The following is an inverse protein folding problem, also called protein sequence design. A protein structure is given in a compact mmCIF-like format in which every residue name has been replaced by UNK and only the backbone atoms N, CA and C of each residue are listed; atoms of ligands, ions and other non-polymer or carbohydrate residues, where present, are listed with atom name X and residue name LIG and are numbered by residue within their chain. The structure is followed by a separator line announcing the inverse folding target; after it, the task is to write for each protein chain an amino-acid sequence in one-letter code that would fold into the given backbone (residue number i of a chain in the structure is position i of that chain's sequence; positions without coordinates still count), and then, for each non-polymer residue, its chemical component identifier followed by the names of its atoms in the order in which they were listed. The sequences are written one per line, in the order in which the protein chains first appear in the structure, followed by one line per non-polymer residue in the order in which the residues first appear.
data_IF_453129325664
#
_entry.id   IF_453129325664
#
_cell.length_a   1.000
_cell.length_b   1.000
_cell.length_c   1.000
_cell.angle_alpha   90.00
_cell.angle_beta   90.00
_cell.angle_gamma   90.00
#
_symmetry.space_group_name_H-M   'P 1'
#
loop_
_entity.id
_entity.type
_entity.pdbx_description
1 polymer ?
#
# COMPACT_ATOMS: atom_id res chain seq x y z
N UNK A 1 -10.28 6.79 14.02
CA UNK A 1 -10.69 8.14 13.14
C UNK A 1 -11.09 7.87 11.63
N UNK A 2 -11.95 7.83 11.28
CA UNK A 2 -12.21 7.24 9.85
C UNK A 2 -11.46 9.30 8.76
N UNK A 3 -10.51 9.13 8.16
CA UNK A 3 -10.21 10.12 7.15
C UNK A 3 -11.29 10.13 6.34
N UNK A 4 -11.81 11.62 6.49
CA UNK A 4 -12.69 11.54 5.42
C UNK A 4 -12.06 12.65 4.07
N UNK A 5 -11.78 11.51 2.97
CA UNK A 5 -11.12 11.85 2.21
C UNK A 5 -11.37 13.79 1.28
N UNK A 6 -12.27 13.61 1.30
CA UNK A 6 -12.95 15.09 0.72
C UNK A 6 -12.79 16.22 1.54
N UNK A 7 -12.38 16.01 3.18
CA UNK A 7 -12.46 16.83 4.10
C UNK A 7 -10.92 17.66 4.20
N UNK A 8 -9.95 16.09 3.55
CA UNK A 8 -8.54 16.00 3.81
C UNK A 8 -8.17 17.08 2.91
N UNK A 9 -8.83 16.69 1.47
CA UNK A 9 -8.90 17.83 -0.22
C UNK A 9 -8.90 19.30 0.41
N UNK A 10 -10.24 19.56 0.95
CA UNK A 10 -10.46 20.62 1.25
C UNK A 10 -9.62 21.54 2.23
N UNK A 11 -8.63 20.98 3.43
CA UNK A 11 -7.63 21.34 3.86
C UNK A 11 -6.46 21.67 3.63
N UNK A 12 -5.85 20.91 2.41
CA UNK A 12 -5.39 21.63 1.38
C UNK A 12 -5.52 22.61 0.60
N UNK A 13 -6.80 22.51 0.16
CA UNK A 13 -7.29 23.27 -0.65
C UNK A 13 -7.32 25.12 0.21
N UNK A 14 -7.73 24.80 1.38
CA UNK A 14 -7.67 25.97 2.14
C UNK A 14 -5.96 26.74 2.89
N UNK A 15 -5.49 25.85 3.26
CA UNK A 15 -3.95 26.19 3.49
C UNK A 15 -2.75 26.62 2.06
N UNK A 16 -3.89 26.13 0.85
CA UNK A 16 -2.97 26.90 -0.18
C UNK A 16 -3.52 28.20 -0.99
N UNK A 17 -4.54 28.31 -0.11
CA UNK A 17 -5.53 29.79 -0.04
C UNK A 17 -5.96 30.29 -1.58
N UNK A 18 -6.82 28.45 -2.15
CA UNK A 18 -7.20 28.45 -3.26
C UNK A 18 -8.55 29.28 -3.46
N UNK A 19 -9.00 29.80 -4.60
CA UNK A 19 -10.91 29.96 -4.60
C UNK A 19 -11.20 28.53 -5.17
N UNK A 20 -12.33 28.12 -5.15
CA UNK A 20 -13.04 27.12 -5.49
C UNK A 20 -13.08 27.28 -6.90
N UNK A 21 -13.24 28.23 -7.81
CA UNK A 21 -12.97 28.25 -9.16
C UNK A 21 -11.87 28.10 -9.71
N UNK A 22 -10.58 28.68 -8.94
CA UNK A 22 -9.14 27.79 -9.52
C UNK A 22 -9.00 26.02 -9.22
N UNK A 23 -9.29 25.86 -8.31
CA UNK A 23 -9.53 24.83 -7.29
C UNK A 23 -10.47 23.65 -9.12
N UNK A 24 -11.34 23.96 -9.27
CA UNK A 24 -12.42 23.32 -9.92
C UNK A 24 -11.46 23.48 -11.66
N UNK A 25 -11.07 23.98 -11.78
CA UNK A 25 -10.53 24.13 -13.17
C UNK A 25 -9.06 23.88 -13.20
N UNK A 26 -8.17 23.56 -11.93
CA UNK A 26 -7.26 22.69 -12.03
C UNK A 26 -7.17 21.72 -11.96
N UNK A 27 -8.46 20.85 -11.21
CA UNK A 27 -8.83 19.57 -11.62
C UNK A 27 -9.71 19.14 -12.47
N UNK A 28 -10.07 20.04 -13.39
CA UNK A 28 -10.93 19.66 -14.44
C UNK A 28 -12.02 19.44 -14.41
N UNK A 29 -13.07 20.07 -13.25
CA UNK A 29 -14.60 19.84 -12.43
C UNK A 29 -15.28 21.07 -12.68
N UNK A 30 -16.40 21.27 -13.00
CA UNK A 30 -17.28 22.02 -12.48
C UNK A 30 -17.57 22.58 -11.09
N UNK A 31 -17.47 23.42 -10.74
CA UNK A 31 -17.58 24.04 -9.51
C UNK A 31 -18.37 23.57 -8.64
N UNK A 32 -19.76 22.88 -9.18
CA UNK A 32 -20.62 22.48 -8.43
C UNK A 32 -20.36 21.01 -7.67
N UNK A 33 -19.44 20.23 -9.20
CA UNK A 33 -19.07 18.95 -8.57
C UNK A 33 -17.63 19.12 -7.41
N UNK A 34 -16.41 19.96 -7.67
CA UNK A 34 -15.48 20.55 -6.53
C UNK A 34 -16.13 20.36 -5.19
N UNK A 35 -16.96 21.38 -5.38
CA UNK A 35 -17.62 22.04 -3.97
C UNK A 35 -18.20 19.81 -3.23
N UNK A 36 -18.73 19.11 -4.06
CA UNK A 36 -19.51 18.30 -3.56
C UNK A 36 -18.18 17.53 -3.57
N UNK A 37 -17.20 17.19 -3.81
CA UNK A 37 -16.19 16.01 -4.06
C UNK A 37 -15.44 16.20 -2.37
N UNK A 38 -15.62 17.84 -1.72
CA UNK A 38 -15.32 18.35 -0.34
C UNK A 38 -16.01 16.97 0.48
N UNK A 39 -17.41 16.95 0.61
CA UNK A 39 -18.79 16.43 1.13
C UNK A 39 -18.26 14.51 0.98
N UNK A 40 -17.34 14.02 0.30
CA UNK A 40 -17.12 12.51 -0.22
C UNK A 40 -15.88 11.87 0.58
N UNK A 41 -17.01 11.19 1.59
CA UNK A 41 -16.48 9.91 2.02
C UNK A 41 -15.18 8.96 1.78
N UNK A 42 -15.34 8.94 0.23
CA UNK A 42 -14.84 8.05 -0.56
C UNK A 42 -14.33 8.43 -2.33
N UNK A 43 -13.71 8.40 -2.52
CA UNK A 43 -13.02 8.80 -4.28
C UNK A 43 -11.83 7.37 -4.33
N UNK A 44 -11.99 7.09 -5.93
CA UNK A 44 -11.31 5.93 -6.57
C UNK A 44 -9.99 6.34 -6.68
N UNK A 45 -8.70 5.87 -6.52
CA UNK A 45 -7.30 6.03 -6.42
C UNK A 45 -6.97 6.70 -7.48
N UNK A 46 -7.89 6.52 -8.99
CA UNK A 46 -7.63 7.32 -10.19
C UNK A 46 -7.73 8.67 -10.06
N UNK A 47 -8.97 8.98 -9.25
CA UNK A 47 -9.38 10.34 -9.14
C UNK A 47 -8.31 10.99 -8.28
N UNK A 48 -7.85 10.17 -7.23
CA UNK A 48 -7.16 11.19 -6.18
C UNK A 48 -5.89 11.28 -6.46
N UNK A 49 -4.98 10.66 -7.66
CA UNK A 49 -4.34 10.74 -8.07
C UNK A 49 -3.90 11.78 -8.83
N UNK A 50 -5.05 11.58 -9.54
CA UNK A 50 -4.95 13.22 -10.57
C UNK A 50 -5.22 14.51 -9.50
N UNK A 51 -6.18 14.45 -9.10
CA UNK A 51 -6.19 15.63 -7.61
C UNK A 51 -4.93 16.11 -6.95
N UNK A 52 -4.03 14.91 -6.92
CA UNK A 52 -2.83 14.66 -5.70
C UNK A 52 -1.71 15.62 -7.14
N UNK A 53 -1.80 15.24 -7.96
CA UNK A 53 -1.11 15.74 -9.31
C UNK A 53 -1.57 17.30 -9.59
N UNK A 54 -2.78 17.54 -9.78
CA UNK A 54 -3.15 18.62 -9.54
C UNK A 54 -3.01 19.57 -8.77
N UNK A 55 -3.11 19.35 -7.43
CA UNK A 55 -2.68 20.30 -6.04
C UNK A 55 -1.28 20.53 -5.77
N UNK A 56 -0.12 19.51 -6.52
CA UNK A 56 0.93 19.62 -5.83
C UNK A 56 1.28 18.68 -4.39
N UNK A 57 0.44 17.50 -4.18
CA UNK A 57 0.01 16.83 -2.72
C UNK A 57 -0.05 15.73 -2.75
N UNK A 58 1.31 14.67 -1.95
CA UNK A 58 0.94 13.15 -2.27
C UNK A 58 -0.36 13.02 -1.45
N UNK A 59 -1.65 13.66 -1.54
CA UNK A 59 -3.05 12.10 -0.61
C UNK A 59 -2.68 10.87 -0.69
N UNK A 60 -2.23 10.16 -2.24
CA UNK A 60 -2.39 8.60 -2.14
C UNK A 60 -1.73 8.19 -1.01
N UNK A 61 -0.42 8.47 -0.97
CA UNK A 61 0.65 8.15 0.64
C UNK A 61 0.01 8.28 1.97
N UNK A 62 -0.81 9.89 2.24
CA UNK A 62 -1.56 10.19 3.08
C UNK A 62 -2.23 8.68 3.39
N UNK A 63 -3.36 8.60 2.14
CA UNK A 63 -4.03 7.67 2.89
C UNK A 63 -3.68 6.22 2.73
N UNK A 64 -2.52 5.59 2.55
CA UNK A 64 -1.95 4.48 2.24
C UNK A 64 -1.41 3.96 4.33
N UNK A 65 -0.86 5.00 4.74
CA UNK A 65 -0.33 5.39 5.73
C UNK A 65 -1.62 5.37 6.98
N UNK A 66 -2.70 5.83 6.48
CA UNK A 66 -3.92 5.91 7.64
C UNK A 66 -4.53 4.28 7.51
N UNK A 67 -4.49 3.36 6.70
CA UNK A 67 -4.70 2.00 6.53
C UNK A 67 -3.79 1.31 7.33
N UNK A 68 -2.37 1.62 7.38
CA UNK A 68 -1.29 0.78 7.59
C UNK A 68 -1.85 1.10 9.46
N UNK A 69 -1.83 2.23 9.62
CA UNK A 69 -2.17 2.40 11.40
C UNK A 69 -3.27 1.95 11.35
N UNK A 70 -4.61 1.61 10.47
CA UNK A 70 -6.00 0.98 11.02
C UNK A 70 -5.51 -1.07 11.23
N UNK A 71 -4.31 -1.22 11.02
CA UNK A 71 -3.92 -2.80 11.17
C UNK A 71 -3.11 -2.93 11.95
N UNK A 72 -3.03 -2.37 13.13
CA UNK A 72 -2.94 -2.23 14.70
C UNK A 72 -4.18 -2.30 15.38
N UNK A 73 -5.59 -2.33 15.24
CA UNK A 73 -6.09 -2.51 16.50
C UNK A 73 -6.89 -3.80 15.91
N UNK A 74 -6.75 -4.44 17.88
CA UNK A 74 -7.89 -5.99 17.68
C UNK A 74 -8.44 -6.22 16.58
N UNK A 75 -8.95 -7.64 16.40
CA UNK A 75 -9.49 -8.45 15.66
C UNK A 75 -10.54 -8.64 15.95
N UNK A 76 -11.78 -8.66 15.66
CA UNK A 76 -12.76 -9.26 15.46
C UNK A 76 -12.78 -10.84 14.58
N UNK A 77 -12.32 -11.06 14.45
CA UNK A 77 -12.07 -12.45 13.53
C UNK A 77 -12.38 -13.84 14.17
N UNK A 78 -12.42 -13.59 15.51
CA UNK A 78 -13.09 -15.10 16.01
C UNK A 78 -14.07 -15.72 15.63
N UNK A 79 -14.97 -15.42 14.63
CA UNK A 79 -16.05 -15.97 14.22
C UNK A 79 -15.82 -17.31 12.43
N UNK A 80 -14.71 -16.45 12.00
CA UNK A 80 -14.78 -17.03 10.66
C UNK A 80 -12.99 -16.75 10.12
N UNK A 81 -12.56 -17.59 10.72
CA UNK A 81 -11.12 -18.02 10.48
C UNK A 81 -10.77 -19.42 10.51
N UNK A 82 -10.43 -19.96 9.11
CA UNK A 82 -9.97 -21.36 8.37
C UNK A 82 -8.78 -21.10 9.18
N UNK A 83 -7.79 -22.10 9.46
CA UNK A 83 -7.00 -21.58 10.14
C UNK A 83 -5.72 -21.13 9.03
N UNK A 84 -5.12 -19.92 9.26
CA UNK A 84 -4.29 -18.93 8.17
C UNK A 84 -2.76 -19.79 8.65
N UNK A 85 -2.63 -20.50 8.36
CA UNK A 85 -0.86 -20.94 7.96
C UNK A 85 -0.22 -20.21 8.05
N UNK A 86 0.19 -19.43 8.68
CA UNK A 86 1.09 -18.00 8.86
C UNK A 86 2.37 -18.61 8.57
N UNK A 87 2.91 -18.21 6.89
CA UNK A 87 3.95 -19.02 5.76
C UNK A 87 4.64 -17.67 6.51
N UNK A 88 6.26 -18.06 6.89
CA UNK A 88 7.28 -17.16 7.45
C UNK A 88 8.49 -17.12 5.86
N UNK A 89 8.62 -16.28 5.06
CA UNK A 89 9.13 -16.61 4.39
C UNK A 89 11.02 -15.92 4.72
N UNK A 90 12.11 -16.40 4.71
CA UNK A 90 13.60 -16.08 4.74
C UNK A 90 14.27 -15.93 3.62
N UNK A 91 14.83 -15.16 3.50
CA UNK A 91 15.68 -15.13 2.62
C UNK A 91 17.30 -14.44 2.58
N UNK A 92 18.79 -15.80 2.25
CA UNK A 92 19.50 -16.35 2.12
C UNK A 92 20.45 -15.70 0.80
N UNK A 93 21.63 -14.68 1.45
CA UNK A 93 22.74 -14.25 0.41
C UNK A 93 23.40 -15.52 0.77
N UNK A 94 24.50 -16.09 -0.34
CA UNK A 94 25.84 -16.56 0.29
C UNK A 94 26.55 -16.42 -1.54
N UNK A 95 27.98 -16.43 -0.95
CA UNK A 95 28.86 -15.81 -1.62
C UNK A 95 30.01 -17.00 -2.01
N UNK A 96 30.36 -17.51 -2.77
CA UNK A 96 31.67 -18.61 -3.00
C UNK A 96 32.35 -18.20 -3.95
N UNK A 97 33.40 -19.09 -4.02
CA UNK A 97 34.55 -18.51 -5.14
C UNK A 97 34.01 -19.48 -6.85
N UNK A 98 34.78 -19.16 -7.50
CA UNK A 98 34.14 -19.42 -8.63
C UNK A 98 34.82 -20.71 -9.21
N UNK A 99 35.79 -21.31 -8.59
CA UNK A 99 36.61 -22.84 -8.48
C UNK A 99 35.56 -23.66 -8.13
N UNK A 100 34.31 -23.06 -7.10
CA UNK A 100 33.52 -24.12 -6.60
C UNK A 100 32.10 -24.30 -7.09
N UNK A 101 31.95 -23.31 -8.33
CA UNK A 101 30.64 -23.47 -8.63
C UNK A 101 30.13 -25.01 -9.50
N UNK A 102 31.16 -25.31 -9.96
CA UNK A 102 30.75 -26.96 -9.99
C UNK A 102 29.99 -28.08 -9.18
N UNK A 103 30.29 -27.20 -7.52
CA UNK A 103 29.56 -28.30 -6.45
C UNK A 103 28.41 -27.86 -5.54
N UNK A 104 27.88 -26.38 -6.88
CA UNK A 104 26.63 -25.52 -6.36
C UNK A 104 25.22 -26.43 -6.70
N UNK A 105 25.29 -26.91 -7.65
CA UNK A 105 24.24 -28.29 -7.90
C UNK A 105 23.74 -29.52 -7.36
N UNK A 106 25.15 -29.60 -6.57
CA UNK A 106 24.58 -31.02 -5.23
C UNK A 106 24.21 -30.41 -3.92
N UNK A 107 24.97 -29.15 -3.95
CA UNK A 107 24.82 -28.13 -2.55
C UNK A 107 23.04 -27.88 -2.49
N UNK A 108 23.14 -27.57 -3.63
CA UNK A 108 21.36 -27.58 -3.85
C UNK A 108 20.65 -28.20 -3.69
N UNK A 109 20.35 -29.21 -4.52
CA UNK A 109 19.88 -30.79 -4.07
C UNK A 109 19.80 -31.06 -2.80
N UNK A 110 20.99 -30.75 -1.93
CA UNK A 110 21.57 -31.31 -0.20
C UNK A 110 20.61 -30.48 0.38
N UNK A 111 20.57 -29.01 0.41
CA UNK A 111 19.44 -27.73 1.16
C UNK A 111 17.91 -28.63 0.76
N UNK A 112 17.66 -28.59 -0.56
CA UNK A 112 16.26 -29.22 -0.74
C UNK A 112 15.93 -30.19 -0.23
N UNK A 113 16.73 -31.19 -0.23
CA UNK A 113 16.49 -32.27 0.61
C UNK A 113 16.37 -32.47 2.36
N UNK A 114 17.31 -31.02 2.93
CA UNK A 114 17.28 -31.04 4.21
C UNK A 114 15.93 -30.57 4.59
N UNK A 115 15.51 -29.52 3.55
CA UNK A 115 14.53 -28.64 3.51
C UNK A 115 12.78 -29.30 3.59
N UNK A 116 12.91 -30.34 2.95
CA UNK A 116 11.73 -31.10 2.76
C UNK A 116 11.65 -32.35 4.05
N UNK A 117 12.46 -32.66 3.84
CA UNK A 117 13.09 -33.27 5.38
C UNK A 117 11.91 -33.01 6.96
N UNK A 118 12.58 -31.47 6.94
CA UNK A 118 11.93 -30.65 7.84
C UNK A 118 10.68 -30.09 7.93
N UNK A 119 9.97 -30.14 6.16
CA UNK A 119 8.61 -29.77 6.30
C UNK A 119 8.62 -28.24 5.42
N UNK A 120 9.77 -27.89 5.66
CA UNK A 120 9.85 -26.45 4.21
C UNK A 120 9.62 -26.47 2.97
N UNK A 121 8.53 -25.64 2.53
CA UNK A 121 9.09 -25.70 0.46
C UNK A 121 9.78 -24.85 0.34
N UNK A 122 10.94 -24.76 -0.39
CA UNK A 122 11.55 -23.81 -1.10
C UNK A 122 10.85 -23.64 -2.25
N UNK A 123 10.17 -22.24 -2.59
CA UNK A 123 10.10 -21.81 -3.95
C UNK A 123 11.03 -21.14 -4.58
#
# INVERSE_FOLDING_TARGET
MQIHVGERIYQVFKEKGWTIDFFAKRVHMTKRNAQYLFKRDDISIDQLTKISKAMDYDFVQLFLLDDKQKSLAEDPSSVYTRPRKELMTVSLSLTFDQDQSGKLPEMLKRVRMAAEQLGFQLN
#
